data_IF_278288414284
#
_entry.id   IF_278288414284
#
_cell.length_a   1.000
_cell.length_b   1.000
_cell.length_c   1.000
_cell.angle_alpha   90.00
_cell.angle_beta   90.00
_cell.angle_gamma   90.00
#
_symmetry.space_group_name_H-M   'P 1'
#
loop_
_entity.id
_entity.type
_entity.pdbx_description
1 polymer ?
#
# COMPACT_ATOMS: atom_id res chain seq x y z
N UNK A 1 6.81 -6.83 13.31
CA UNK A 1 5.80 -5.62 13.84
C UNK A 1 6.65 -5.09 15.17
N UNK A 2 7.18 -5.06 16.11
CA UNK A 2 7.71 -4.73 17.56
C UNK A 2 8.32 -4.06 17.36
N UNK A 3 9.57 -4.17 16.05
CA UNK A 3 10.50 -3.50 16.15
C UNK A 3 10.26 -2.36 15.50
N UNK A 4 9.47 -1.81 14.52
CA UNK A 4 8.81 -0.99 13.86
C UNK A 4 7.33 -0.56 14.26
N UNK A 5 6.93 -0.30 15.50
CA UNK A 5 5.70 0.11 15.70
C UNK A 5 5.10 1.29 14.65
N UNK A 6 3.89 1.56 14.98
CA UNK A 6 3.17 2.18 13.87
C UNK A 6 3.25 3.96 14.06
N UNK A 7 3.69 4.25 15.17
CA UNK A 7 5.00 5.69 15.41
C UNK A 7 5.52 5.99 14.44
N UNK A 8 6.54 4.88 13.99
CA UNK A 8 8.08 5.02 13.21
C UNK A 8 7.00 5.44 11.84
N UNK A 9 6.42 4.54 11.57
CA UNK A 9 5.99 5.02 10.50
C UNK A 9 4.75 6.33 9.82
N UNK A 10 4.10 6.58 11.12
CA UNK A 10 3.31 7.78 10.92
C UNK A 10 4.46 9.28 11.57
N UNK A 11 5.60 8.71 11.76
CA UNK A 11 6.14 10.01 11.83
C UNK A 11 7.14 10.71 10.71
N UNK A 12 7.57 9.16 10.24
CA UNK A 12 8.04 9.20 8.99
C UNK A 12 7.08 10.29 8.07
N UNK A 13 5.78 9.80 7.89
CA UNK A 13 4.55 10.32 6.90
C UNK A 13 4.49 11.37 7.30
N UNK A 14 4.78 12.12 8.37
CA UNK A 14 4.91 13.36 8.96
C UNK A 14 5.37 14.33 8.49
N UNK A 15 7.03 13.88 8.55
CA UNK A 15 7.80 14.30 8.14
C UNK A 15 8.32 14.92 6.83
N UNK A 16 8.15 14.09 5.93
CA UNK A 16 7.99 14.13 4.19
C UNK A 16 7.16 14.83 4.12
N UNK A 17 5.65 14.77 5.01
CA UNK A 17 4.46 15.84 4.00
C UNK A 17 5.09 17.40 4.80
N UNK A 18 5.80 17.43 5.45
CA UNK A 18 6.26 18.88 5.98
C UNK A 18 7.21 19.27 5.21
N UNK A 19 8.33 18.21 4.78
CA UNK A 19 9.30 19.14 4.00
C UNK A 19 8.53 19.27 2.53
N UNK A 20 7.57 18.35 2.39
CA UNK A 20 6.51 18.45 0.65
C UNK A 20 6.46 19.54 0.53
N UNK A 21 5.54 20.47 1.91
CA UNK A 21 5.01 21.89 1.90
C UNK A 21 6.24 22.98 1.61
N UNK A 22 7.08 22.31 2.65
CA UNK A 22 7.98 23.27 2.79
C UNK A 22 8.50 24.25 1.60
N UNK A 23 9.28 22.92 0.49
CA UNK A 23 9.67 23.00 -0.69
C UNK A 23 8.79 23.06 -2.16
N UNK A 24 7.28 23.24 -1.69
CA UNK A 24 6.78 23.62 -2.56
C UNK A 24 6.62 22.16 -3.68
N UNK A 25 6.60 20.98 -3.16
CA UNK A 25 6.95 20.13 -4.22
C UNK A 25 5.79 18.80 -4.07
N UNK A 26 5.97 18.08 -4.76
CA UNK A 26 4.81 17.10 -5.11
C UNK A 26 5.54 15.30 -4.08
N UNK A 27 4.90 15.07 -3.36
CA UNK A 27 4.94 13.86 -2.78
C UNK A 27 4.09 12.52 -3.18
N UNK A 28 4.69 11.19 -2.92
CA UNK A 28 4.45 10.15 -3.07
C UNK A 28 4.56 9.32 -1.97
N UNK A 29 3.72 8.98 -1.16
CA UNK A 29 3.87 8.00 -0.68
C UNK A 29 3.79 6.68 -0.24
N UNK A 30 4.57 5.96 -0.48
CA UNK A 30 4.59 4.48 -0.71
C UNK A 30 4.07 3.09 0.20
N UNK A 31 3.30 2.47 0.11
CA UNK A 31 3.27 0.67 0.75
C UNK A 31 2.77 1.43 2.47
N UNK A 32 1.91 1.90 2.35
CA UNK A 32 1.45 2.57 3.98
C UNK A 32 0.42 1.63 4.43
N UNK A 33 0.68 1.33 5.90
CA UNK A 33 0.27 -0.17 6.32
C UNK A 33 -0.99 0.55 7.49
N UNK A 34 -0.28 2.05 8.21
CA UNK A 34 -1.18 2.54 9.18
C UNK A 34 -2.36 2.98 9.25
N UNK A 35 -3.85 3.21 10.39
CA UNK A 35 -4.86 3.63 10.22
C UNK A 35 -4.69 5.52 9.74
N UNK A 36 -3.54 5.82 10.60
CA UNK A 36 -3.05 7.53 10.68
C UNK A 36 -2.77 8.16 9.60
N UNK A 37 -1.55 7.34 8.70
CA UNK A 37 -0.77 7.31 7.81
C UNK A 37 -1.67 8.63 6.41
N UNK A 38 -2.99 7.12 5.74
CA UNK A 38 -3.50 8.02 5.23
C UNK A 38 -4.36 9.31 6.22
N UNK A 39 -5.21 9.08 6.85
CA UNK A 39 -5.43 10.33 7.68
C UNK A 39 -4.46 11.97 7.47
N UNK A 40 -3.10 11.64 7.66
CA UNK A 40 -2.30 12.80 7.81
C UNK A 40 -2.04 13.10 6.01
N UNK A 41 -2.56 12.10 4.96
CA UNK A 41 -2.33 12.78 3.73
C UNK A 41 -3.23 13.46 3.31
N UNK A 42 -4.72 12.80 3.84
CA UNK A 42 -5.93 13.50 3.54
C UNK A 42 -6.05 15.30 4.33
N UNK A 43 -5.00 15.44 5.58
CA UNK A 43 -5.32 16.53 6.33
C UNK A 43 -4.30 17.50 5.26
N UNK A 44 -3.27 16.76 5.27
CA UNK A 44 -2.04 17.89 3.98
C UNK A 44 -2.84 18.47 2.85
N UNK A 45 -3.46 17.36 2.00
CA UNK A 45 -4.12 17.62 0.18
C UNK A 45 -4.95 18.45 1.19
N UNK A 46 -5.57 18.41 2.11
CA UNK A 46 -6.97 19.60 2.29
C UNK A 46 -6.46 20.98 2.95
N UNK A 47 -4.98 21.16 3.00
CA UNK A 47 -3.78 22.45 3.57
C UNK A 47 -3.64 22.81 2.22
N UNK A 48 -3.48 22.09 1.19
CA UNK A 48 -2.82 22.73 -0.23
C UNK A 48 -1.43 21.71 -0.54
N UNK A 49 -1.07 20.87 0.25
CA UNK A 49 -0.02 20.10 -0.33
C UNK A 49 -0.22 18.88 -1.09
N UNK A 50 0.59 19.17 -2.51
CA UNK A 50 0.58 17.93 -3.32
C UNK A 50 1.20 16.49 -2.65
N UNK A 51 0.51 15.94 -2.33
CA UNK A 51 0.90 14.85 -1.66
C UNK A 51 -0.47 13.39 -2.21
N UNK A 52 0.04 12.25 -2.13
CA UNK A 52 -0.52 11.68 -2.51
C UNK A 52 -0.04 9.85 -2.35
N UNK A 53 -0.93 9.40 -2.06
CA UNK A 53 -0.26 8.06 -1.10
C UNK A 53 -1.14 6.50 -1.73
N UNK A 54 -0.54 5.45 -1.92
CA UNK A 54 -0.71 4.34 -1.93
C UNK A 54 -0.63 2.99 -0.92
N UNK A 55 -1.26 1.64 -0.83
CA UNK A 55 -1.32 0.45 -0.09
C UNK A 55 -1.20 -0.42 -1.03
N UNK A 56 -0.72 -1.56 -0.35
CA UNK A 56 -0.46 -2.86 -1.28
C UNK A 56 -1.34 -3.67 -0.97
N UNK A 57 -1.59 -4.78 -1.57
CA UNK A 57 -2.52 -5.40 -1.81
C UNK A 57 -2.49 -6.52 -0.24
N UNK A 58 -1.60 -6.52 -0.10
CA UNK A 58 -1.08 -7.40 1.30
C UNK A 58 -1.75 -7.23 2.68
N UNK A 59 -1.82 -5.47 2.39
CA UNK A 59 -1.98 -5.09 3.73
C UNK A 59 -3.48 -4.65 4.04
N UNK A 60 -4.50 -5.29 2.55
CA UNK A 60 -5.59 -5.41 2.61
C UNK A 60 -6.46 -6.66 2.69
N UNK A 61 -5.87 -7.67 2.79
CA UNK A 61 -6.31 -9.10 2.95
C UNK A 61 -5.16 -10.15 4.00
N UNK A 62 -4.01 -9.91 4.24
CA UNK A 62 -3.15 -10.00 5.66
C UNK A 62 -3.34 -8.93 6.79
N UNK A 63 -3.12 -9.76 7.86
CA UNK A 63 -2.71 -8.96 9.04
C UNK A 63 -1.62 -9.58 9.77
N UNK A 64 -1.25 -8.29 10.91
CA UNK A 64 -0.25 -8.88 12.08
C UNK A 64 -0.25 -10.56 12.48
N UNK A 65 -1.60 -11.28 12.12
CA UNK A 65 -1.80 -12.60 12.79
C UNK A 65 -0.71 -13.61 11.81
N UNK A 66 -0.06 -13.14 10.50
CA UNK A 66 0.28 -13.87 9.97
C UNK A 66 1.73 -14.23 10.20
N UNK A 67 2.64 -13.04 11.06
CA UNK A 67 3.59 -13.08 11.83
C UNK A 67 3.47 -14.17 12.86
N UNK A 68 2.70 -14.47 13.41
CA UNK A 68 2.25 -15.24 14.30
C UNK A 68 2.23 -16.47 14.20
N UNK A 69 2.30 -17.11 12.93
CA UNK A 69 2.21 -18.57 12.66
C UNK A 69 3.51 -18.98 13.01
N UNK A 70 3.60 -20.68 12.40
CA UNK A 70 4.83 -21.28 12.44
C UNK A 70 5.95 -20.85 11.59
N UNK A 71 5.46 -20.35 10.32
CA UNK A 71 6.02 -20.12 9.08
C UNK A 71 5.65 -18.63 8.82
N UNK A 72 5.59 -17.75 10.07
CA UNK A 72 5.27 -16.49 10.21
C UNK A 72 6.48 -15.41 9.37
N UNK A 73 7.68 -15.91 9.05
CA UNK A 73 8.97 -15.61 8.48
C UNK A 73 8.71 -15.38 6.89
N UNK A 74 7.87 -16.01 6.34
CA UNK A 74 7.73 -15.72 5.33
C UNK A 74 6.89 -14.42 5.25
N UNK A 75 6.21 -13.82 5.59
CA UNK A 75 5.04 -12.61 5.95
C UNK A 75 6.05 -11.49 6.91
N UNK A 76 7.08 -11.43 6.78
CA UNK A 76 8.06 -10.26 7.05
C UNK A 76 8.55 -9.40 5.46
N UNK A 77 7.67 -8.43 5.84
CA UNK A 77 8.17 -7.15 4.60
C UNK A 77 8.26 -5.74 5.45
N UNK A 78 8.37 -4.43 5.04
CA UNK A 78 8.45 -3.53 5.61
C UNK A 78 7.50 -2.23 5.13
N UNK A 79 6.61 -1.60 5.01
CA UNK A 79 6.41 -1.56 6.53
C UNK A 79 5.58 -3.29 7.04
N UNK A 80 5.98 -3.52 8.72
CA UNK A 80 5.10 -4.85 8.64
C UNK A 80 3.61 -5.04 8.75
N UNK A 81 3.24 -5.99 8.51
CA UNK A 81 1.69 -6.29 8.38
C UNK A 81 0.89 -5.71 9.89
N UNK A 82 0.03 -5.08 10.02
CA UNK A 82 -0.45 -4.54 10.88
C UNK A 82 -1.54 -4.99 11.42
N UNK A 83 -2.59 -4.88 12.53
CA UNK A 83 -3.42 -5.74 12.85
C UNK A 83 -4.84 -5.11 12.04
N UNK A 84 -5.99 -6.01 12.27
CA UNK A 84 -7.16 -5.57 11.74
C UNK A 84 -7.77 -4.65 11.38
N UNK A 85 -7.89 -3.92 12.60
CA UNK A 85 -8.17 -2.38 12.66
C UNK A 85 -7.84 -1.19 11.67
N UNK A 86 -6.18 -1.33 11.41
CA UNK A 86 -5.33 -1.00 10.12
C UNK A 86 -5.95 -1.21 8.99
N UNK A 87 -6.11 -2.17 8.90
CA UNK A 87 -6.92 -2.71 7.42
C UNK A 87 -7.91 -2.56 7.37
N UNK A 88 -9.18 -2.28 8.34
CA UNK A 88 -10.56 -1.56 7.85
C UNK A 88 -10.59 -0.28 7.57
N UNK A 89 -9.36 0.17 8.44
CA UNK A 89 -8.72 2.05 7.86
C UNK A 89 -8.46 2.05 6.56
N UNK A 90 -7.32 0.89 5.98
CA UNK A 90 -6.93 1.09 4.60
C UNK A 90 -8.45 1.14 3.46
N UNK A 91 -8.91 -0.02 3.65
CA UNK A 91 -10.17 -0.59 3.32
C UNK A 91 -10.95 1.00 3.07
N UNK A 92 -11.48 1.53 4.34
CA UNK A 92 -12.09 2.53 4.11
C UNK A 92 -11.20 4.05 2.98
N UNK A 93 -10.41 4.33 3.35
CA UNK A 93 -8.94 5.15 2.74
C UNK A 93 -9.19 4.94 1.30
N UNK A 94 -9.46 3.70 0.50
CA UNK A 94 -9.21 3.43 -0.52
C UNK A 94 -10.63 3.91 -1.02
N UNK A 95 -12.02 3.52 -0.53
CA UNK A 95 -13.25 3.78 -0.40
C UNK A 95 -13.33 5.14 -0.83
N UNK A 96 -13.00 6.27 -0.22
CA UNK A 96 -13.11 7.73 -0.02
C UNK A 96 -12.38 8.84 -0.64
N UNK A 97 -10.99 7.81 -0.70
CA UNK A 97 -9.97 8.92 -1.63
C UNK A 97 -8.75 9.41 -1.09
N UNK A 98 -8.59 8.67 -0.11
CA UNK A 98 -7.78 9.36 0.76
C UNK A 98 -6.08 8.77 0.24
N UNK A 99 -6.77 6.99 0.18
CA UNK A 99 -5.85 6.26 -0.87
C UNK A 99 -6.02 6.24 -2.49
N UNK A 100 -4.84 6.51 -3.15
CA UNK A 100 -5.16 6.70 -4.29
C UNK A 100 -4.85 5.54 -5.12
N UNK A 101 -4.08 4.68 -5.02
CA UNK A 101 -3.61 3.33 -6.07
C UNK A 101 -3.25 2.01 -4.88
N UNK A 102 -3.39 0.89 -5.67
CA UNK A 102 -2.90 0.10 -4.69
C UNK A 102 -2.47 -1.12 -5.60
N UNK A 103 -1.17 -0.74 -5.15
CA UNK A 103 0.25 -2.11 -5.77
C UNK A 103 0.59 -3.38 -5.18
N UNK A 104 1.89 -4.08 -5.56
CA UNK A 104 2.10 -5.05 -5.11
C UNK A 104 3.05 -4.99 -3.97
N UNK A 105 3.93 -4.07 -4.26
CA UNK A 105 5.47 -4.12 -3.70
C UNK A 105 5.95 -5.22 -3.50
N UNK A 106 6.08 -5.74 -5.23
CA UNK A 106 6.45 -7.34 -5.04
C UNK A 106 7.90 -7.27 -4.76
N UNK A 107 8.41 -8.30 -4.05
CA UNK A 107 9.92 -8.48 -3.83
C UNK A 107 9.63 -9.82 -3.03
N UNK A 108 9.81 -11.03 -4.30
CA UNK A 108 9.92 -12.40 -4.40
C UNK A 108 11.55 -12.52 -3.50
N UNK A 109 10.99 -13.85 -2.32
CA UNK A 109 12.14 -14.73 -2.10
C UNK A 109 12.05 -16.22 -1.85
N UNK A 110 12.74 -16.40 -2.55
CA UNK A 110 13.21 -18.20 -2.47
C UNK A 110 12.63 -18.74 -0.92
N UNK A 111 11.96 -19.59 -0.70
CA UNK A 111 11.98 -19.83 0.55
C UNK A 111 13.43 -20.19 1.56
N UNK A 112 14.61 -20.80 1.21
CA UNK A 112 15.93 -20.74 1.78
C UNK A 112 16.60 -19.36 2.22
N UNK A 113 16.13 -18.28 1.34
CA UNK A 113 16.87 -17.32 1.51
C UNK A 113 15.91 -16.33 2.73
N UNK A 114 14.57 -16.66 2.46
CA UNK A 114 14.42 -16.51 3.45
C UNK A 114 14.29 -16.74 5.09
N UNK A 115 14.70 -18.04 5.17
CA UNK A 115 15.43 -18.68 6.62
C UNK A 115 16.78 -18.42 6.84
N UNK A 116 17.46 -18.02 5.84
CA UNK A 116 18.83 -16.86 6.29
C UNK A 116 18.52 -16.39 7.88
N UNK A 117 17.31 -15.81 7.93
CA UNK A 117 16.91 -15.12 9.16
C UNK A 117 15.85 -15.60 10.02
N UNK A 118 15.97 -17.11 9.88
CA UNK A 118 15.28 -17.86 10.99
C UNK A 118 15.36 -18.02 12.81
N UNK A 119 17.16 -17.28 12.95
CA UNK A 119 17.31 -17.14 13.93
C UNK A 119 17.51 -15.82 14.53
N UNK A 120 17.47 -14.64 13.33
CA UNK A 120 17.41 -13.36 13.72
C UNK A 120 16.89 -12.74 12.83
N UNK A 121 15.76 -11.66 13.40
CA UNK A 121 14.70 -11.62 11.98
C UNK A 121 15.25 -10.15 11.32
N UNK A 122 15.98 -9.67 11.98
CA UNK A 122 16.73 -8.36 11.27
C UNK A 122 17.68 -9.26 9.80
N UNK A 123 17.65 -10.12 9.72
CA UNK A 123 18.42 -10.71 9.06
C UNK A 123 17.54 -11.53 7.60
N UNK A 124 16.14 -11.25 8.08
CA UNK A 124 15.42 -11.96 6.95
C UNK A 124 14.75 -11.03 5.91
N UNK A 125 15.70 -11.44 4.52
CA UNK A 125 14.96 -10.32 3.49
C UNK A 125 13.62 -10.11 3.63
N UNK A 126 13.09 -8.87 3.38
CA UNK A 126 11.65 -8.26 3.59
C UNK A 126 11.06 -8.50 2.39
N UNK A 127 9.84 -8.77 2.13
CA UNK A 127 8.83 -9.06 0.92
C UNK A 127 8.27 -9.94 1.15
N UNK A 128 7.21 -9.79 0.13
CA UNK A 128 6.46 -10.19 -0.27
C UNK A 128 6.06 -10.46 -1.48
N UNK A 129 5.87 -11.74 -2.09
CA UNK A 129 5.59 -11.92 -3.65
C UNK A 129 3.70 -11.32 -3.75
N UNK A 130 3.36 -10.15 -4.53
CA UNK A 130 2.13 -10.03 -4.64
C UNK A 130 1.45 -9.40 -6.53
N UNK A 131 2.71 -9.28 -7.53
CA UNK A 131 2.65 -8.80 -8.89
C UNK A 131 1.13 -9.61 -9.01
N UNK A 132 1.14 -11.09 -9.36
CA UNK A 132 0.62 -11.74 -9.74
C UNK A 132 -1.07 -11.93 -9.63
N UNK A 133 -1.16 -11.65 -8.08
CA UNK A 133 -2.58 -11.85 -7.78
C UNK A 133 -3.25 -10.77 -7.25
N UNK A 134 -2.23 -9.43 -7.35
CA UNK A 134 -2.81 -8.28 -6.83
C UNK A 134 -4.40 -8.07 -7.43
N UNK A 135 -4.39 -8.20 -8.44
CA UNK A 135 -6.24 -7.65 -8.88
C UNK A 135 -6.99 -8.85 -9.01
N UNK A 136 -6.60 -10.19 -8.57
CA UNK A 136 -7.58 -11.04 -7.99
C UNK A 136 -8.05 -10.62 -6.63
N UNK A 137 -6.91 -10.65 -5.92
CA UNK A 137 -7.31 -10.25 -4.39
C UNK A 137 -8.55 -8.76 -3.99
N UNK A 138 -7.25 -7.71 -4.85
CA UNK A 138 -8.33 -6.27 -4.83
C UNK A 138 -9.84 -6.96 -5.41
N UNK A 139 -9.98 -7.54 -6.57
CA UNK A 139 -11.02 -7.50 -7.08
C UNK A 139 -11.99 -8.76 -5.64
N UNK A 140 -11.56 -9.76 -5.25
CA UNK A 140 -12.42 -10.07 -4.58
C UNK A 140 -12.69 -9.88 -3.39
N UNK A 141 -11.71 -9.80 -2.92
CA UNK A 141 -12.04 -8.79 -1.45
C UNK A 141 -12.71 -7.38 -1.47
N UNK A 142 -12.24 -6.04 -2.12
CA UNK A 142 -12.90 -5.20 -2.66
C UNK A 142 -14.43 -5.24 -3.12
N UNK A 143 -14.19 -5.60 -4.57
CA UNK A 143 -15.65 -5.41 -5.42
C UNK A 143 -16.48 -6.80 -4.82
N UNK A 144 -16.20 -7.90 -4.48
CA UNK A 144 -17.04 -8.82 -4.91
C UNK A 144 -17.55 -8.72 -3.23
N UNK A 145 -17.05 -8.13 -2.32
CA UNK A 145 -17.44 -8.00 -0.86
C UNK A 145 -17.87 -6.41 -0.73
N UNK A 146 -18.30 -5.65 -1.73
CA UNK A 146 -18.64 -4.32 -1.84
C UNK A 146 -18.15 -3.28 -1.12
N UNK A 147 -16.43 -3.45 -0.65
CA UNK A 147 -16.15 -2.41 -0.10
C UNK A 147 -15.59 -1.64 -0.85
N UNK A 148 -15.45 -1.60 -2.30
CA UNK A 148 -15.36 -0.25 -3.26
C UNK A 148 -15.83 -0.81 -4.37
N UNK A 149 -16.31 0.37 -5.57
CA UNK A 149 -16.86 -0.05 -6.68
C UNK A 149 -16.04 -0.83 -8.00
N UNK A 150 -16.71 -1.04 -8.71
CA UNK A 150 -16.03 -1.79 -10.02
C UNK A 150 -15.07 -0.59 -10.89
N UNK A 151 -15.66 0.96 -10.85
CA UNK A 151 -14.94 1.67 -11.61
C UNK A 151 -13.79 2.36 -10.54
N UNK A 152 -14.04 2.44 -9.02
CA UNK A 152 -13.04 2.63 -8.11
C UNK A 152 -11.79 1.38 -8.17
N UNK A 153 -12.37 0.51 -8.66
CA UNK A 153 -11.50 -0.65 -8.61
C UNK A 153 -10.50 -0.27 -9.73
N UNK A 154 -10.61 0.38 -10.91
CA UNK A 154 -10.08 0.58 -12.76
C UNK A 154 -9.19 1.75 -11.83
N UNK A 155 -9.80 2.60 -11.48
CA UNK A 155 -9.20 3.55 -11.21
C UNK A 155 -7.77 3.39 -10.43
N UNK A 156 -8.10 2.99 -8.91
CA UNK A 156 -6.93 2.30 -8.28
C UNK A 156 -6.22 1.47 -8.67
N UNK A 157 -5.92 1.02 -10.11
CA UNK A 157 -5.69 -0.12 -10.16
C UNK A 157 -4.37 0.23 -11.98
N UNK A 158 -5.18 0.98 -12.63
CA UNK A 158 -4.75 1.63 -13.78
C UNK A 158 -4.98 3.32 -14.35
N UNK A 159 -6.11 3.65 -13.69
CA UNK A 159 -6.07 5.04 -14.50
C UNK A 159 -5.62 6.32 -13.73
N UNK A 160 -5.23 5.92 -12.48
CA UNK A 160 -4.79 6.91 -11.41
C UNK A 160 -2.89 6.51 -11.80
N UNK A 161 -3.05 5.43 -11.46
CA UNK A 161 -1.54 5.45 -11.96
C UNK A 161 -1.05 5.45 -13.20
N UNK A 162 -1.63 5.47 -14.25
CA UNK A 162 -1.14 6.03 -16.07
C UNK A 162 -1.13 7.45 -15.88
N UNK A 163 -1.94 8.01 -14.59
CA UNK A 163 -2.21 9.55 -14.86
C UNK A 163 -0.83 10.42 -14.35
N UNK A 164 -0.70 9.47 -13.17
CA UNK A 164 0.72 10.42 -11.87
C UNK A 164 1.90 9.86 -12.61
N UNK A 165 2.06 8.67 -13.81
CA UNK A 165 3.46 8.30 -13.91
C UNK A 165 3.10 9.05 -15.18
N UNK A 166 2.13 10.03 -16.35
CA UNK A 166 2.58 10.70 -17.49
C UNK A 166 2.19 9.61 -18.37
N UNK A 167 1.79 8.57 -18.30
CA UNK A 167 1.57 7.61 -19.49
C UNK A 167 0.11 8.16 -20.26
N UNK A 168 0.23 8.59 -21.36
CA UNK A 168 -0.77 9.11 -21.76
C UNK A 168 -1.69 8.27 -22.41
N UNK A 169 -1.11 7.30 -22.99
CA UNK A 169 -1.32 6.13 -23.90
C UNK A 169 -2.11 4.71 -22.89
N UNK A 170 -2.16 4.87 -21.49
CA UNK A 170 -2.82 3.62 -20.92
C UNK A 170 -3.72 4.04 -19.73
N UNK A 171 -4.78 3.01 -19.10
CA UNK A 171 -5.38 3.20 -17.91
C UNK A 171 -6.46 3.67 -18.38
N UNK A 172 -6.99 4.07 -19.94
CA UNK A 172 -8.33 3.60 -20.60
C UNK A 172 -8.54 3.42 -21.68
N UNK A 173 -10.06 2.81 -21.91
CA UNK A 173 -10.29 2.31 -22.97
C UNK A 173 -11.38 3.46 -23.86
N UNK A 174 -10.27 3.63 -25.04
CA UNK A 174 -10.62 4.56 -25.93
C UNK A 174 -10.32 4.63 -26.72
N UNK A 175 -10.65 5.25 -28.46
CA UNK A 175 -10.08 4.96 -29.27
C UNK A 175 -8.19 5.63 -29.50
N UNK A 176 -7.50 4.63 -29.93
CA UNK A 176 -6.43 5.54 -30.07
C UNK A 176 -5.50 5.56 -28.66
N UNK A 177 -6.12 4.66 -27.72
CA UNK A 177 -5.36 3.62 -26.61
C UNK A 177 -4.79 2.56 -26.32
N UNK A 178 -3.65 2.47 -25.73
CA UNK A 178 -2.85 0.89 -25.96
C UNK A 178 -3.94 -0.07 -25.91
N UNK A 179 -3.88 -1.01 -26.90
CA UNK A 179 -4.67 -2.44 -26.37
C UNK A 179 -4.08 -3.21 -25.26
#
# INVERSE_FOLDING_TARGET
>A
AESKPVEVENRAIATCIRVAQEVGGRLFIVHMTTAEGPELVGRARAAGVDVIAETCTHYLVFTDEMLRRADGIKWVCSPPLRDIEAQRALWRCLADGRLAMVTSDDAAYAWEAKLYGRERFDLVPNGIPGIEPRFQLLYSEGVAKGRISLPRFVELVSTTPARLFGMSHKGALYPGMDA
#
